data_IF_919024891888
#
_entry.id   IF_919024891888
#
_cell.length_a   1.000
_cell.length_b   1.000
_cell.length_c   1.000
_cell.angle_alpha   90.00
_cell.angle_beta   90.00
_cell.angle_gamma   90.00
#
_symmetry.space_group_name_H-M   'P 1'
#
loop_
_entity.id
_entity.type
_entity.pdbx_description
1 polymer ?
#
# COMPACT_ATOMS: atom_id res chain seq x y z
N UNK A 1 0.03 14.05 17.68
CA UNK A 1 1.23 13.63 17.77
C UNK A 1 1.78 13.05 16.32
N UNK A 2 2.68 14.19 15.76
CA UNK A 2 3.25 13.79 14.39
C UNK A 2 4.20 12.93 13.99
N UNK A 3 3.67 11.34 14.13
CA UNK A 3 3.80 10.38 13.72
C UNK A 3 4.08 10.17 12.16
N UNK A 4 3.32 10.90 11.11
CA UNK A 4 3.31 10.78 9.84
C UNK A 4 4.67 11.36 9.54
N UNK A 5 4.97 12.61 10.22
CA UNK A 5 6.34 13.54 9.30
C UNK A 5 7.85 12.50 9.50
N UNK A 6 8.00 12.20 10.95
CA UNK A 6 8.81 11.24 11.10
C UNK A 6 9.27 10.16 10.23
N UNK A 7 7.72 9.59 9.76
CA UNK A 7 7.97 8.19 9.05
C UNK A 7 8.20 9.37 7.82
N UNK A 8 7.70 9.77 7.42
CA UNK A 8 7.75 10.60 5.90
C UNK A 8 8.91 10.80 5.59
N UNK A 9 10.07 11.71 6.54
CA UNK A 9 11.68 11.97 6.42
C UNK A 9 12.08 10.43 6.35
N UNK A 10 12.45 9.83 7.02
CA UNK A 10 12.59 8.27 6.91
C UNK A 10 12.03 7.90 5.64
N UNK A 11 11.30 7.73 5.11
CA UNK A 11 11.04 6.88 3.52
C UNK A 11 11.63 8.25 2.89
N UNK A 12 12.02 9.19 3.02
CA UNK A 12 12.46 9.97 2.00
C UNK A 12 14.21 9.56 1.92
N UNK A 13 14.32 8.80 3.33
CA UNK A 13 15.69 8.99 3.19
C UNK A 13 16.17 7.25 2.24
N UNK A 14 15.25 6.82 2.95
CA UNK A 14 15.32 5.35 2.13
C UNK A 14 15.20 5.45 0.68
N UNK A 15 14.25 6.19 0.09
CA UNK A 15 13.98 6.61 -1.49
C UNK A 15 15.58 6.94 -1.92
N UNK A 16 16.48 7.66 -1.24
CA UNK A 16 17.92 8.19 -1.86
C UNK A 16 18.77 7.86 -1.75
N UNK A 17 19.00 6.75 -0.55
CA UNK A 17 19.80 6.06 0.09
C UNK A 17 19.70 4.19 -0.64
N UNK A 18 18.70 3.76 -1.54
CA UNK A 18 18.09 2.26 -1.58
C UNK A 18 19.54 1.49 -2.08
N UNK A 19 20.47 2.38 -2.99
CA UNK A 19 21.77 1.60 -3.68
C UNK A 19 23.01 1.52 -2.59
N UNK A 20 22.58 1.91 -1.20
CA UNK A 20 23.56 2.11 -0.28
C UNK A 20 22.93 1.38 0.94
N UNK A 21 23.90 0.48 2.32
CA UNK A 21 23.65 -0.07 2.89
C UNK A 21 23.02 0.81 3.92
N UNK A 22 21.62 0.21 4.23
CA UNK A 22 20.51 1.34 5.09
C UNK A 22 20.25 0.20 6.08
N UNK A 23 20.46 0.84 7.24
CA UNK A 23 20.20 0.17 8.72
C UNK A 23 19.10 0.39 9.47
N UNK A 24 18.18 -0.29 10.40
CA UNK A 24 17.40 0.59 11.15
C UNK A 24 17.63 1.40 12.28
N UNK A 25 18.81 1.10 12.65
CA UNK A 25 19.70 1.94 13.73
C UNK A 25 19.82 3.58 13.28
N UNK A 26 20.10 3.56 12.06
CA UNK A 26 20.36 4.33 11.32
C UNK A 26 19.18 5.32 11.71
N UNK A 27 18.09 4.94 10.74
CA UNK A 27 16.61 5.42 10.82
C UNK A 27 16.33 5.53 11.79
N UNK A 28 16.21 4.97 13.47
CA UNK A 28 15.40 5.30 14.62
C UNK A 28 16.49 6.08 14.98
N UNK A 29 17.94 6.44 15.08
CA UNK A 29 18.78 7.32 15.44
C UNK A 29 17.97 8.49 14.86
N UNK A 30 18.10 8.82 13.45
CA UNK A 30 17.22 9.94 12.81
C UNK A 30 15.77 10.10 13.25
N UNK A 31 15.31 9.74 14.07
CA UNK A 31 13.86 9.81 14.75
C UNK A 31 13.93 10.14 15.85
N UNK A 32 15.38 10.46 16.47
CA UNK A 32 15.45 10.08 17.89
C UNK A 32 14.77 9.40 18.96
N UNK A 33 14.32 8.07 18.20
CA UNK A 33 14.19 6.53 19.29
C UNK A 33 14.81 5.85 19.12
N UNK A 34 14.17 4.94 20.36
CA UNK A 34 15.37 3.57 20.14
C UNK A 34 14.80 2.66 18.96
N UNK A 35 15.64 1.69 18.68
CA UNK A 35 15.51 0.71 17.57
C UNK A 35 14.55 0.15 17.88
N UNK A 36 14.05 -0.75 18.72
CA UNK A 36 12.66 -0.92 18.90
C UNK A 36 11.53 -0.38 19.01
N UNK A 37 11.43 0.75 19.79
CA UNK A 37 10.00 1.46 19.42
C UNK A 37 9.78 1.92 18.23
N UNK A 38 11.42 2.42 17.37
CA UNK A 38 11.38 3.11 16.22
C UNK A 38 10.62 2.02 15.15
N UNK A 39 11.16 0.43 14.89
CA UNK A 39 10.78 -0.48 14.12
C UNK A 39 9.03 -0.54 14.48
N UNK A 40 8.74 -1.04 15.45
CA UNK A 40 7.12 -1.07 15.80
C UNK A 40 6.06 0.36 15.50
N UNK A 41 6.93 1.59 15.47
CA UNK A 41 6.38 2.47 14.84
C UNK A 41 6.15 2.34 13.35
N UNK A 42 7.17 2.34 13.02
CA UNK A 42 7.57 1.95 11.18
C UNK A 42 6.22 0.67 11.20
N UNK A 43 6.65 -0.24 11.35
CA UNK A 43 5.40 -1.10 10.97
C UNK A 43 3.83 -0.87 11.47
N UNK A 44 3.87 -0.59 12.69
CA UNK A 44 2.48 0.13 12.85
C UNK A 44 1.76 1.31 11.38
N UNK A 45 2.65 1.99 10.98
CA UNK A 45 2.55 3.12 10.12
C UNK A 45 2.11 2.27 8.62
N UNK A 46 3.57 1.91 8.37
CA UNK A 46 3.82 1.32 7.08
C UNK A 46 2.91 0.05 6.88
N UNK A 47 2.73 -0.54 7.86
CA UNK A 47 1.94 -2.26 7.90
C UNK A 47 3.32 -3.34 7.00
N UNK A 48 4.27 -2.92 7.65
CA UNK A 48 5.62 -4.23 7.08
C UNK A 48 6.96 -3.20 7.58
N UNK A 49 8.13 -4.12 7.96
CA UNK A 49 8.85 -4.12 8.46
C UNK A 49 9.37 -3.50 7.49
N UNK A 50 10.57 -2.46 8.23
CA UNK A 50 11.92 -1.81 7.70
C UNK A 50 12.63 -2.46 6.13
N UNK A 51 12.88 -3.25 6.84
CA UNK A 51 13.70 -4.60 5.96
C UNK A 51 12.93 -4.76 4.43
N UNK A 52 11.52 -5.29 4.82
CA UNK A 52 10.50 -5.89 4.04
C UNK A 52 10.04 -4.47 2.91
N UNK A 53 10.11 -3.19 3.56
CA UNK A 53 10.11 -1.94 2.84
C UNK A 53 11.03 -1.63 2.42
N UNK A 54 12.20 -1.51 2.51
CA UNK A 54 13.51 -1.50 1.72
C UNK A 54 13.61 -2.58 0.60
N UNK A 55 13.40 -3.85 0.82
CA UNK A 55 13.69 -4.73 0.03
C UNK A 55 12.99 -4.62 -1.22
N UNK A 56 11.40 -4.35 -0.75
CA UNK A 56 10.57 -4.19 -2.11
C UNK A 56 10.62 -2.67 -2.57
N UNK A 57 11.30 -1.54 -2.40
CA UNK A 57 11.60 -0.43 -3.08
C UNK A 57 12.78 -0.83 -4.02
N UNK A 58 13.76 -1.13 -2.99
CA UNK A 58 15.00 -2.06 -3.96
C UNK A 58 14.24 -2.88 -5.48
N UNK A 59 13.59 -3.63 -5.60
CA UNK A 59 12.81 -4.61 -6.30
C UNK A 59 12.08 -3.84 -7.33
N UNK A 60 11.39 -3.02 -6.67
CA UNK A 60 10.77 -1.64 -7.77
C UNK A 60 11.65 -0.92 -8.75
N UNK A 61 12.48 0.01 -7.91
CA UNK A 61 13.70 0.58 -8.74
C UNK A 61 14.73 0.02 -9.34
N UNK A 62 15.13 -1.37 -9.24
CA UNK A 62 15.84 -2.07 -10.08
C UNK A 62 14.69 -2.37 -11.43
N UNK A 63 13.86 -3.52 -11.24
CA UNK A 63 12.79 -3.45 -12.16
C UNK A 63 12.56 -2.44 -13.33
N UNK A 64 12.26 -0.93 -12.67
CA UNK A 64 12.46 -0.13 -13.41
C UNK A 64 13.58 0.43 -14.70
N UNK A 65 14.76 0.44 -14.11
CA UNK A 65 15.83 0.60 -14.87
C UNK A 65 16.32 -0.65 -15.84
N UNK A 66 15.87 -2.20 -15.33
CA UNK A 66 15.78 -2.73 -16.30
C UNK A 66 14.63 -2.84 -17.49
N UNK A 67 13.98 -2.54 -17.38
CA UNK A 67 12.55 -2.21 -18.38
C UNK A 67 13.38 -1.01 -19.18
N UNK A 68 13.84 0.07 -18.66
CA UNK A 68 14.85 0.69 -19.51
C UNK A 68 15.63 0.62 -20.24
N UNK A 69 15.91 -0.35 -20.07
CA UNK A 69 17.08 -1.73 -20.75
C UNK A 69 18.71 -1.14 -20.38
N UNK A 70 18.50 -1.22 -18.78
CA UNK A 70 19.58 -1.77 -18.44
C UNK A 70 20.39 -3.06 -18.04
N UNK A 71 21.80 -3.33 -18.06
CA UNK A 71 22.06 -4.71 -17.80
C UNK A 71 21.58 -4.78 -16.54
N UNK A 72 20.62 -6.09 -16.43
CA UNK A 72 20.16 -6.74 -15.17
C UNK A 72 20.99 -7.27 -14.14
N UNK A 73 22.19 -7.50 -14.53
CA UNK A 73 22.93 -8.25 -13.37
C UNK A 73 23.60 -6.79 -12.94
N UNK A 74 24.06 -6.03 -13.30
CA UNK A 74 25.06 -4.45 -13.22
C UNK A 74 23.86 -3.55 -12.16
N UNK A 75 22.23 -3.57 -12.73
CA UNK A 75 21.46 -2.88 -11.68
C UNK A 75 21.12 -3.89 -10.72
N UNK A 76 21.01 -4.94 -10.29
CA UNK A 76 20.74 -5.77 -9.36
C UNK A 76 21.81 -6.05 -8.05
N UNK A 77 23.19 -5.64 -8.63
CA UNK A 77 24.26 -5.37 -8.02
C UNK A 77 24.46 -4.22 -7.03
N UNK A 78 24.00 -2.97 -7.94
CA UNK A 78 23.77 -1.68 -7.44
C UNK A 78 22.76 -1.25 -6.48
N UNK A 79 21.49 -2.02 -6.63
CA UNK A 79 20.78 -2.20 -5.54
C UNK A 79 20.86 -3.42 -4.13
N UNK A 80 21.89 -3.98 -3.84
CA UNK A 80 22.38 -4.53 -2.91
C UNK A 80 22.27 -5.78 -2.73
N UNK A 81 21.57 -6.36 -4.20
CA UNK A 81 21.89 -8.01 -4.54
C UNK A 81 23.20 -8.54 -4.87
N UNK A 82 23.26 -9.58 -4.09
CA UNK A 82 24.77 -10.42 -4.32
C UNK A 82 25.20 -10.79 -5.64
N UNK A 83 23.53 -10.93 -6.32
CA UNK A 83 23.84 -12.12 -7.55
C UNK A 83 22.08 -11.93 -8.05
N UNK A 84 21.83 -11.99 -9.01
CA UNK A 84 20.62 -12.06 -9.89
C UNK A 84 19.97 -13.25 -9.79
N UNK A 85 20.39 -14.37 -8.87
CA UNK A 85 19.75 -15.49 -8.63
C UNK A 85 19.06 -15.00 -6.97
N UNK A 86 19.79 -13.92 -6.43
CA UNK A 86 18.92 -13.58 -5.03
C UNK A 86 18.03 -12.64 -5.30
N UNK A 87 18.00 -11.79 -6.22
CA UNK A 87 17.14 -10.69 -6.65
C UNK A 87 15.78 -11.48 -7.49
N UNK A 88 15.88 -12.51 -8.09
CA UNK A 88 14.91 -12.96 -8.54
C UNK A 88 13.84 -13.74 -8.14
N UNK A 89 14.49 -14.66 -6.56
CA UNK A 89 13.81 -15.48 -5.87
C UNK A 89 13.53 -14.81 -4.67
N UNK A 90 13.62 -13.21 -4.81
CA UNK A 90 13.16 -12.33 -3.75
C UNK A 90 11.87 -11.50 -4.66
N UNK A 91 12.10 -10.97 -5.65
CA UNK A 91 11.00 -10.97 -6.84
C UNK A 91 9.73 -11.87 -6.68
N UNK A 92 10.07 -13.26 -7.25
CA UNK A 92 9.00 -14.02 -7.49
C UNK A 92 8.42 -14.24 -5.92
N UNK A 93 9.08 -13.89 -4.57
CA UNK A 93 8.37 -14.09 -3.43
C UNK A 93 7.43 -13.15 -3.36
N UNK A 94 8.12 -11.60 -3.53
CA UNK A 94 7.15 -10.35 -3.43
C UNK A 94 5.51 -10.36 -4.30
N UNK A 95 6.33 -10.88 -5.83
CA UNK A 95 5.55 -10.13 -6.89
C UNK A 95 4.45 -11.20 -7.19
N UNK A 96 5.09 -12.54 -7.18
CA UNK A 96 4.25 -13.69 -7.40
C UNK A 96 4.69 -14.20 -8.99
N UNK A 97 5.26 -13.85 -9.67
CA UNK A 97 6.32 -13.67 -11.06
C UNK A 97 7.34 -13.64 -11.54
N UNK A 98 7.96 -14.28 -12.40
CA UNK A 98 8.97 -13.86 -12.33
C UNK A 98 9.12 -11.84 -13.32
N UNK A 99 10.24 -11.22 -13.24
CA UNK A 99 10.34 -10.29 -13.55
C UNK A 99 9.98 -9.80 -14.90
N UNK A 100 10.50 -11.05 -15.95
CA UNK A 100 9.91 -11.09 -17.46
C UNK A 100 8.73 -10.93 -17.42
N UNK A 101 8.08 -11.96 -16.72
CA UNK A 101 6.88 -12.09 -17.08
C UNK A 101 5.83 -11.06 -16.33
N UNK A 102 6.47 -10.56 -15.42
CA UNK A 102 5.46 -9.29 -15.18
C UNK A 102 6.07 -7.54 -15.98
N UNK A 103 7.07 -7.46 -16.74
CA UNK A 103 7.02 -6.25 -17.47
C UNK A 103 6.31 -6.62 -18.96
N UNK A 104 6.50 -8.36 -19.57
CA UNK A 104 5.86 -8.71 -20.51
C UNK A 104 3.84 -8.09 -20.38
N UNK A 105 3.73 -7.84 -19.30
CA UNK A 105 1.95 -7.42 -18.92
C UNK A 105 2.59 -5.61 -18.37
N UNK A 106 3.01 -5.68 -17.57
CA UNK A 106 3.27 -3.66 -17.70
C UNK A 106 4.48 -3.61 -18.45
N UNK A 107 4.70 -3.39 -19.58
CA UNK A 107 5.44 -2.22 -20.78
C UNK A 107 5.95 -1.60 -19.67
N UNK A 108 6.12 -0.36 -18.99
CA UNK A 108 6.52 0.16 -18.23
C UNK A 108 6.20 0.06 -16.60
N UNK A 109 7.62 -0.24 -15.78
CA UNK A 109 7.44 0.12 -14.43
C UNK A 109 7.61 1.29 -13.96
N UNK A 110 6.55 2.00 -12.92
CA UNK A 110 7.00 3.04 -12.31
C UNK A 110 6.89 2.87 -11.24
N UNK A 111 7.84 3.12 -10.48
CA UNK A 111 8.50 3.18 -8.70
C UNK A 111 7.41 3.67 -7.88
N UNK A 112 6.23 3.06 -7.49
CA UNK A 112 5.42 4.04 -6.93
C UNK A 112 5.82 4.25 -5.65
N UNK A 113 6.30 5.52 -4.89
CA UNK A 113 6.75 5.36 -3.41
C UNK A 113 4.95 5.59 -2.59
N UNK A 114 5.39 4.36 -1.46
CA UNK A 114 3.78 4.13 -0.76
C UNK A 114 3.79 5.72 0.35
N UNK A 115 2.37 5.96 -0.23
CA UNK A 115 1.59 7.51 0.88
C UNK A 115 2.06 7.31 2.32
N UNK A 116 2.78 8.02 3.50
CA UNK A 116 2.50 7.76 4.35
C UNK A 116 0.97 8.40 5.02
N UNK A 117 -0.08 7.46 5.35
CA UNK A 117 -1.10 7.75 5.75
C UNK A 117 -1.20 8.29 7.24
N UNK A 118 -2.46 9.37 7.26
CA UNK A 118 -2.48 9.82 8.90
C UNK A 118 -2.88 8.53 9.78
N UNK A 119 -2.33 8.03 10.70
CA UNK A 119 -3.18 6.85 11.74
C UNK A 119 -4.28 7.32 12.42
N UNK A 120 -5.54 6.53 12.25
CA UNK A 120 -6.54 6.70 12.65
C UNK A 120 -6.40 5.99 13.72
N UNK A 121 -7.50 5.89 14.99
CA UNK A 121 -7.58 5.36 16.37
C UNK A 121 -8.85 4.48 15.67
N UNK A 122 -9.21 3.41 16.54
CA UNK A 122 -10.79 3.08 16.13
C UNK A 122 -11.58 4.11 16.41
N UNK A 123 -11.33 4.80 17.15
CA UNK A 123 -12.98 5.59 17.73
C UNK A 123 -12.83 6.49 16.42
N UNK A 124 -11.69 7.33 16.38
CA UNK A 124 -11.98 8.11 15.24
C UNK A 124 -12.26 7.50 14.32
N UNK A 125 -12.39 6.28 13.03
CA UNK A 125 -12.52 5.87 12.66
C UNK A 125 -14.26 5.75 12.90
N UNK A 126 -14.69 5.44 13.70
CA UNK A 126 -16.18 5.46 14.34
C UNK A 126 -16.84 6.56 14.33
N UNK A 127 -16.24 7.63 14.55
CA UNK A 127 -16.71 8.97 14.34
C UNK A 127 -17.16 9.19 13.02
N UNK A 128 -16.17 8.82 11.91
CA UNK A 128 -16.19 9.07 10.51
C UNK A 128 -17.27 8.41 10.05
N UNK A 129 -17.54 6.95 10.45
CA UNK A 129 -18.51 6.12 9.45
C UNK A 129 -19.49 6.44 10.23
N UNK A 130 -19.50 7.25 11.51
CA UNK A 130 -20.92 7.81 11.95
C UNK A 130 -22.09 8.57 10.28
N UNK A 131 -20.89 9.32 9.85
CA UNK A 131 -22.17 9.86 8.65
C UNK A 131 -22.63 8.99 7.72
N UNK A 132 -22.32 7.62 7.70
CA UNK A 132 -23.10 6.68 6.61
C UNK A 132 -24.49 5.89 8.10
N UNK A 133 -25.52 5.54 6.97
CA UNK A 133 -26.79 4.50 7.36
C UNK A 133 -26.29 2.95 6.86
N UNK A 134 -25.28 2.71 7.96
CA UNK A 134 -24.59 1.67 8.23
C UNK A 134 -25.29 0.72 9.82
N UNK A 135 -25.56 -0.62 10.01
CA UNK A 135 -25.11 -0.99 11.69
C UNK A 135 -24.54 -0.65 12.36
N UNK A 136 -24.84 -0.16 13.32
CA UNK A 136 -23.60 0.16 14.97
C UNK A 136 -23.21 -0.50 15.25
N UNK A 137 -21.81 -0.70 16.05
CA UNK A 137 -21.09 -1.54 16.41
C UNK A 137 -20.37 -2.72 15.61
N UNK A 138 -20.52 -2.21 14.32
CA UNK A 138 -19.38 -3.07 13.55
C UNK A 138 -18.25 -3.41 13.50
N UNK A 139 -16.83 -4.33 13.06
CA UNK A 139 -15.87 -4.62 13.50
C UNK A 139 -15.43 -3.75 12.44
N UNK A 140 -14.21 -3.08 13.08
CA UNK A 140 -12.99 -2.42 12.16
C UNK A 140 -11.88 -2.96 12.34
N UNK A 141 -11.48 -3.44 11.06
CA UNK A 141 -10.73 -4.57 11.05
C UNK A 141 -9.66 -4.48 9.99
N UNK A 142 -8.31 -3.77 10.13
CA UNK A 142 -6.83 -3.80 8.81
C UNK A 142 -7.21 -4.36 8.04
N UNK A 143 -6.72 -4.19 6.45
CA UNK A 143 -6.68 -5.36 5.11
C UNK A 143 -5.63 -5.50 5.40
N UNK A 144 -5.14 -7.25 5.00
CA UNK A 144 -4.52 -7.84 4.60
C UNK A 144 -3.79 -8.10 3.28
N UNK A 145 -3.42 -7.83 2.47
CA UNK A 145 -2.78 -8.46 1.28
C UNK A 145 -2.10 -9.41 1.42
N UNK A 146 -2.26 -10.60 0.21
CA UNK A 146 -1.61 -12.22 0.45
C UNK A 146 -0.37 -12.53 0.86
N UNK A 147 0.28 -11.42 0.87
CA UNK A 147 1.55 -11.54 1.61
C UNK A 147 1.54 -11.54 2.75
N UNK A 148 0.79 -11.09 3.54
CA UNK A 148 0.69 -11.08 4.96
C UNK A 148 0.89 -9.33 5.17
N UNK A 149 1.20 -8.90 4.28
CA UNK A 149 1.57 -6.72 4.82
C UNK A 149 0.07 -6.30 4.98
N UNK A 150 0.29 -5.90 5.75
CA UNK A 150 -1.18 -4.67 5.78
C UNK A 150 -1.29 -3.75 4.82
N UNK A 151 -2.58 -3.65 4.35
CA UNK A 151 -2.40 -2.31 3.33
C UNK A 151 -2.48 -0.90 4.33
N UNK A 152 -1.41 -0.34 4.11
CA UNK A 152 -1.30 1.12 4.70
C UNK A 152 -2.61 1.74 5.50
N UNK A 153 -2.17 2.73 6.62
CA UNK A 153 -3.46 2.72 7.45
C UNK A 153 -4.19 3.86 6.41
N UNK A 154 -4.95 3.64 4.80
CA UNK A 154 -6.16 4.10 4.10
C UNK A 154 -7.15 3.41 3.64
N UNK A 155 -6.84 2.45 4.45
CA UNK A 155 -8.31 1.29 4.05
C UNK A 155 -8.53 0.35 5.18
N UNK A 156 -9.54 0.45 5.80
CA UNK A 156 -10.33 -1.12 6.75
C UNK A 156 -11.57 -1.31 6.42
N UNK A 157 -11.32 -2.85 6.39
CA UNK A 157 -12.74 -3.29 6.46
C UNK A 157 -13.57 -3.17 7.36
N UNK A 158 -14.73 -2.97 7.15
CA UNK A 158 -15.85 -2.48 8.47
C UNK A 158 -16.97 -4.12 7.93
N UNK A 159 -17.07 -4.50 9.25
CA UNK A 159 -17.93 -5.48 9.26
C UNK A 159 -17.56 -6.91 7.95
N UNK A 160 -18.55 -7.15 7.55
CA UNK A 160 -18.19 -8.50 6.21
C UNK A 160 -18.41 -7.45 4.76
N UNK A 161 -19.15 -6.58 4.91
CA UNK A 161 -19.91 -5.83 3.60
C UNK A 161 -18.91 -5.00 3.37
N UNK A 162 -18.40 -3.93 3.89
CA UNK A 162 -17.87 -2.16 3.57
C UNK A 162 -16.78 -2.43 3.51
N UNK A 163 -15.92 -1.61 2.45
CA UNK A 163 -14.24 -0.86 2.70
C UNK A 163 -14.54 0.75 3.11
N UNK A 164 -13.95 1.23 4.25
CA UNK A 164 -13.85 2.42 4.16
C UNK A 164 -12.34 2.43 3.79
N UNK A 165 -12.28 3.74 2.60
CA UNK A 165 -11.20 4.40 1.92
C UNK A 165 -10.88 5.39 2.68
N UNK A 166 -9.68 6.37 2.54
CA UNK A 166 -9.16 7.31 2.78
C UNK A 166 -7.81 7.79 1.91
N UNK A 167 -7.71 8.85 1.67
CA UNK A 167 -6.88 9.53 0.74
C UNK A 167 -6.66 10.61 -0.06
N UNK A 168 -5.88 10.87 -0.93
CA UNK A 168 -5.85 11.38 -2.03
C UNK A 168 -7.43 11.62 -3.11
N UNK A 169 -8.06 13.01 -2.63
CA UNK A 169 -9.78 12.74 -3.68
C UNK A 169 -9.19 12.82 -4.76
N UNK A 170 -8.32 12.83 -5.36
CA UNK A 170 -8.71 13.15 -7.49
C UNK A 170 -8.33 11.56 -7.86
N UNK A 171 -7.43 10.90 -6.95
CA UNK A 171 -7.34 9.31 -6.94
C UNK A 171 -8.48 8.32 -6.61
N UNK A 172 -9.26 8.97 -5.83
CA UNK A 172 -10.36 8.43 -4.87
C UNK A 172 -11.29 8.44 -5.91
N UNK A 173 -11.49 9.66 -6.60
CA UNK A 173 -12.88 9.66 -7.55
C UNK A 173 -12.20 9.39 -8.86
N UNK A 174 -11.17 9.50 -9.45
CA UNK A 174 -10.94 8.60 -10.54
C UNK A 174 -11.09 7.02 -10.34
N UNK A 175 -10.75 6.44 -9.17
CA UNK A 175 -11.10 4.89 -9.32
C UNK A 175 -12.89 4.95 -8.78
N UNK A 176 -13.65 5.76 -8.18
CA UNK A 176 -14.88 5.21 -8.16
C UNK A 176 -15.34 5.40 -9.39
N UNK A 177 -15.05 6.61 -10.32
CA UNK A 177 -15.23 6.80 -11.91
C UNK A 177 -15.15 5.62 -12.70
N UNK A 178 -14.16 4.99 -12.45
CA UNK A 178 -14.02 3.52 -13.47
C UNK A 178 -14.88 2.51 -12.73
N UNK A 179 -14.85 2.54 -11.11
CA UNK A 179 -16.07 1.40 -10.79
C UNK A 179 -17.43 1.61 -11.41
N UNK A 180 -17.84 2.58 -10.89
CA UNK A 180 -19.18 2.49 -11.80
C UNK A 180 -19.37 2.38 -13.05
N UNK A 181 -18.15 3.05 -14.39
CA UNK A 181 -18.48 2.60 -15.48
C UNK A 181 -18.53 0.60 -15.69
N UNK A 182 -17.81 0.77 -14.90
CA UNK A 182 -17.45 -1.09 -15.06
C UNK A 182 -18.92 -1.55 -14.74
N UNK A 183 -19.24 -1.37 -13.34
CA UNK A 183 -20.93 -1.47 -13.17
C UNK A 183 -22.09 -1.47 -14.22
N UNK A 184 -21.76 -0.10 -14.87
CA UNK A 184 -22.93 0.08 -16.20
C UNK A 184 -22.69 -0.92 -17.06
N UNK A 185 -21.60 -1.46 -17.21
CA UNK A 185 -21.15 -2.59 -18.20
C UNK A 185 -21.73 -3.63 -17.67
N UNK A 186 -22.08 -4.15 -16.79
CA UNK A 186 -22.48 -5.28 -15.63
C UNK A 186 -21.13 -6.16 -15.19
N UNK A 187 -20.42 -5.62 -15.15
CA UNK A 187 -19.29 -6.06 -13.99
C UNK A 187 -20.10 -6.02 -12.87
N UNK A 188 -19.00 -6.84 -11.99
CA UNK A 188 -19.40 -6.55 -10.39
C UNK A 188 -18.08 -5.86 -9.76
N UNK A 189 -19.08 -4.68 -9.28
CA UNK A 189 -17.84 -3.34 -8.69
C UNK A 189 -18.20 -3.08 -7.55
N UNK A 190 -16.97 -2.26 -6.88
CA UNK A 190 -17.34 -1.63 -5.94
C UNK A 190 -18.32 -0.18 -5.96
N UNK A 191 -19.44 -0.31 -5.54
CA UNK A 191 -19.99 1.36 -5.53
C UNK A 191 -20.06 2.43 -4.62
N UNK A 192 -20.04 3.36 -4.37
CA UNK A 192 -20.27 3.99 -2.82
C UNK A 192 -21.41 3.93 -2.15
N UNK A 193 -21.12 4.34 -0.83
CA UNK A 193 -22.29 4.04 -0.20
C UNK A 193 -22.74 5.39 0.13
N UNK A 194 -23.99 6.11 0.14
CA UNK A 194 -24.55 7.29 0.07
C UNK A 194 -24.26 7.69 1.63
N UNK A 195 -23.40 8.80 1.82
CA UNK A 195 -23.90 9.31 3.25
C UNK A 195 -25.41 10.15 4.20
N UNK A 196 -25.47 9.84 5.14
CA UNK A 196 -26.59 10.47 5.49
C UNK A 196 -27.49 11.52 5.38
N UNK A 197 -26.34 12.41 4.76
CA UNK A 197 -26.56 13.59 3.26
C UNK A 197 -26.53 13.72 2.23
N UNK A 198 -26.97 12.14 1.75
CA UNK A 198 -26.77 11.98 0.10
C UNK A 198 -25.70 11.97 -0.73
N UNK A 199 -24.48 12.43 -0.05
CA UNK A 199 -23.24 12.64 -0.60
C UNK A 199 -22.39 11.29 -0.44
N UNK A 200 -21.95 10.87 -2.19
CA UNK A 200 -20.66 9.52 -2.30
C UNK A 200 -19.36 9.58 -0.98
N UNK A 201 -19.11 10.51 -0.74
CA UNK A 201 -17.95 10.59 0.38
C UNK A 201 -18.92 11.60 1.49
N UNK A 202 -17.31 11.62 2.61
CA UNK A 202 -17.60 12.76 3.72
C UNK A 202 -16.04 12.85 3.40
N UNK A 203 -16.28 14.64 3.63
CA UNK A 203 -14.77 15.06 3.33
C UNK A 203 -15.01 16.06 4.92
N UNK A 204 -13.78 15.44 5.60
CA UNK A 204 -13.59 16.14 7.36
C UNK A 204 -12.26 16.49 6.81
N UNK A 205 -11.26 16.24 7.80
CA UNK A 205 -9.63 16.33 8.00
C UNK A 205 -9.16 15.54 6.64
N UNK A 206 -9.54 14.64 6.05
CA UNK A 206 -9.25 13.56 4.88
C UNK A 206 -10.48 13.43 4.11
N UNK A 207 -10.51 12.95 3.30
CA UNK A 207 -11.68 12.73 2.39
C UNK A 207 -11.64 10.77 2.35
N UNK A 208 -12.92 10.88 3.03
CA UNK A 208 -12.96 9.24 3.08
C UNK A 208 -14.51 8.85 2.12
N UNK A 209 -14.19 7.79 1.84
CA UNK A 209 -15.08 7.11 1.21
C UNK A 209 -15.72 5.53 1.82
N UNK A 210 -16.82 5.47 1.71
CA UNK A 210 -17.42 3.83 1.87
C UNK A 210 -17.62 3.35 0.84
N UNK A 211 -17.43 2.00 0.57
CA UNK A 211 -18.27 0.95 -0.47
C UNK A 211 -18.61 0.11 -0.10
N UNK A 212 -18.83 -1.02 -0.82
CA UNK A 212 -19.37 -1.87 -0.42
C UNK A 212 -18.37 -3.03 -1.00
N UNK A 213 -17.67 -3.92 -0.14
CA UNK A 213 -16.88 -5.26 -0.13
C UNK A 213 -17.39 -6.43 -1.41
N UNK A 214 -16.54 -6.24 -2.42
CA UNK A 214 -16.86 -7.29 -3.51
C UNK A 214 -15.91 -8.14 -2.76
N UNK A 215 -17.56 -9.19 -2.83
CA UNK A 215 -17.43 -10.63 -2.38
C UNK A 215 -16.45 -11.69 -3.03
N UNK A 216 -15.95 -12.47 -3.02
CA UNK A 216 -14.87 -13.33 -3.77
C UNK A 216 -13.72 -13.86 -2.92
N UNK A 217 -12.69 -14.93 -3.47
CA UNK A 217 -11.99 -15.07 -2.94
C UNK A 217 -10.79 -14.78 -3.65
N UNK A 218 -9.96 -13.78 -3.22
CA UNK A 218 -8.60 -12.79 -4.52
C UNK A 218 -7.90 -14.19 -4.44
N UNK A 219 -7.54 -13.77 -5.81
CA UNK A 219 -6.65 -14.52 -6.72
C UNK A 219 -5.45 -15.35 -6.13
N UNK A 220 -4.79 -16.45 -5.98
CA UNK A 220 -3.46 -17.21 -5.45
C UNK A 220 -2.41 -16.43 -6.12
N UNK A 221 -1.29 -15.99 -5.85
CA UNK A 221 0.15 -15.59 -6.12
C UNK A 221 0.26 -16.36 -7.64
N UNK A 222 0.23 -17.68 -7.53
CA UNK A 222 0.28 -18.01 -8.43
C UNK A 222 -0.75 -17.88 -9.83
N UNK A 223 -2.00 -17.63 -9.75
CA UNK A 223 -3.07 -17.20 -10.50
C UNK A 223 -2.68 -16.00 -11.16
N UNK A 224 -2.12 -15.05 -10.53
CA UNK A 224 -2.35 -13.54 -11.44
C UNK A 224 -1.90 -12.90 -11.98
N UNK A 225 -0.39 -13.85 -12.54
CA UNK A 225 -0.13 -13.74 -14.28
C UNK A 225 -0.14 -14.77 -14.74
N UNK A 226 -1.57 -15.53 -14.76
CA UNK A 226 -1.39 -16.48 -15.77
C UNK A 226 -0.23 -17.29 -15.37
#
# INVERSE_FOLDING_TARGET
>A
MQYPEIIKSALDYIEQNLKTNITAEELAKMANYSIYHYCRLFSSVMGSSIASYILKRRLDHALAEIAGGRTAIDVVLEYGFNTYAGFYKAFVKVYGCSPKKYLRINKEHIPTKPEVVNMYTKKQLREVLGNWNIEEGLSINDIYIMDGSKVSGNVWAVGNDYILKCGDCEKIMKNLKISKALHRQGFVSSLPVLTKTGREYFEGKDFFILTGRLKGRPLPKSERFG
#
